data_IF_811704813527
#
_entry.id   IF_811704813527
#
_cell.length_a   1.000
_cell.length_b   1.000
_cell.length_c   1.000
_cell.angle_alpha   90.00
_cell.angle_beta   90.00
_cell.angle_gamma   90.00
#
_symmetry.space_group_name_H-M   'P 1'
#
loop_
_entity.id
_entity.type
_entity.pdbx_description
1 polymer ?
#
# COMPACT_ATOMS: atom_id res chain seq x y z
N UNK A 1 65.27 -6.55 31.68
CA UNK A 1 64.62 -6.10 30.06
C UNK A 1 63.97 -7.43 29.60
N UNK A 2 62.01 -6.67 29.43
CA UNK A 2 61.15 -6.75 28.36
C UNK A 2 59.94 -6.25 28.63
N UNK A 3 59.79 -5.42 27.74
CA UNK A 3 58.79 -4.60 28.17
C UNK A 3 57.96 -5.19 26.64
N UNK A 4 56.68 -5.43 26.15
CA UNK A 4 55.67 -5.22 25.49
C UNK A 4 54.22 -6.26 25.22
N UNK A 5 53.18 -5.71 25.58
CA UNK A 5 52.33 -5.15 25.46
C UNK A 5 50.78 -6.03 24.34
N UNK A 6 50.00 -6.13 25.35
CA UNK A 6 49.00 -6.31 24.37
C UNK A 6 48.68 -6.79 22.86
N UNK A 7 48.00 -7.95 22.59
CA UNK A 7 46.86 -7.90 21.74
C UNK A 7 45.56 -8.72 22.04
N UNK A 8 44.80 -7.43 23.17
CA UNK A 8 43.45 -7.85 23.04
C UNK A 8 42.81 -7.91 22.30
N UNK A 9 42.42 -9.12 21.29
CA UNK A 9 42.02 -8.76 19.91
C UNK A 9 40.34 -8.98 20.41
N UNK A 10 40.58 -7.86 19.81
CA UNK A 10 38.78 -7.27 20.28
C UNK A 10 37.96 -7.55 19.13
N UNK A 11 37.05 -8.96 19.12
CA UNK A 11 36.28 -8.80 18.38
C UNK A 11 35.02 -7.76 18.32
N UNK A 12 35.42 -7.40 17.19
CA UNK A 12 33.84 -6.34 16.81
C UNK A 12 32.68 -7.72 16.79
N UNK A 13 32.32 -7.65 17.70
CA UNK A 13 30.50 -7.98 17.99
C UNK A 13 29.93 -6.90 17.51
N UNK A 14 29.75 -7.03 15.72
CA UNK A 14 28.55 -6.51 14.97
C UNK A 14 26.88 -6.48 15.70
N UNK A 15 26.58 -5.68 16.48
CA UNK A 15 25.62 -5.67 16.39
C UNK A 15 24.72 -5.37 15.44
N UNK A 16 24.48 -6.66 15.00
CA UNK A 16 23.14 -6.91 14.24
C UNK A 16 21.95 -5.97 14.65
N UNK A 17 21.84 -4.82 14.58
CA UNK A 17 19.94 -4.27 15.10
C UNK A 17 19.33 -4.31 13.48
N UNK A 18 19.01 -5.54 13.31
CA UNK A 18 17.48 -5.32 11.93
C UNK A 18 16.74 -4.75 12.31
N UNK A 19 16.98 -3.39 11.53
CA UNK A 19 15.46 -2.51 12.04
C UNK A 19 14.54 -3.33 10.75
N UNK A 20 13.49 -3.79 11.43
CA UNK A 20 12.49 -4.21 10.45
C UNK A 20 12.05 -2.60 9.81
N UNK A 21 11.99 -3.28 8.32
CA UNK A 21 12.24 -2.48 7.70
C UNK A 21 9.96 -2.53 7.16
N UNK A 22 9.50 -1.68 7.64
CA UNK A 22 8.76 -1.87 6.89
C UNK A 22 8.44 -0.55 5.70
N UNK A 23 6.98 -1.06 5.30
CA UNK A 23 5.97 0.01 4.31
C UNK A 23 6.20 1.59 4.92
N UNK A 24 6.83 2.52 4.16
CA UNK A 24 6.93 3.50 4.52
C UNK A 24 6.17 4.67 3.48
N UNK A 25 5.86 5.83 3.95
CA UNK A 25 5.27 6.90 3.38
C UNK A 25 3.93 6.54 2.25
N UNK A 26 3.16 5.83 3.52
CA UNK A 26 1.81 5.65 2.56
C UNK A 26 0.51 6.85 2.58
N UNK A 27 0.80 7.57 1.52
CA UNK A 27 -0.25 8.68 1.46
C UNK A 27 -1.66 8.07 0.38
N UNK A 28 -3.13 8.81 0.75
CA UNK A 28 -3.73 8.89 0.21
C UNK A 28 -4.05 10.30 -0.70
N UNK A 29 -4.55 10.06 -1.73
CA UNK A 29 -4.86 11.08 -2.84
C UNK A 29 -6.51 10.63 -3.06
N UNK A 30 -7.41 11.75 -2.25
CA UNK A 30 -8.44 11.62 -2.56
C UNK A 30 -9.66 13.35 -2.21
N UNK A 31 -10.71 13.01 -3.22
CA UNK A 31 -11.28 14.53 -2.83
C UNK A 31 -12.13 14.00 -1.15
N UNK A 32 -11.80 15.39 -0.65
CA UNK A 32 -12.91 15.85 0.52
C UNK A 32 -14.29 15.31 0.26
N UNK A 33 -14.74 15.81 -0.83
CA UNK A 33 -16.26 15.13 -0.86
C UNK A 33 -16.63 15.62 -2.42
N UNK A 34 -17.40 14.64 -3.47
CA UNK A 34 -17.78 14.51 -4.54
C UNK A 34 -19.20 14.44 -4.76
N UNK A 35 -19.54 14.91 -5.95
CA UNK A 35 -20.57 14.78 -6.23
C UNK A 35 -21.30 13.53 -6.82
N UNK A 36 -22.58 12.88 -6.26
CA UNK A 36 -22.86 11.92 -6.92
C UNK A 36 -23.40 12.31 -7.98
N UNK A 37 -22.95 10.87 -9.10
CA UNK A 37 -22.55 10.63 -10.57
C UNK A 37 -20.89 11.29 -11.27
N UNK A 38 -20.64 11.56 -10.17
CA UNK A 38 -19.08 12.02 -10.80
C UNK A 38 -17.87 10.88 -10.74
N UNK A 39 -17.13 10.69 -11.36
CA UNK A 39 -15.46 9.68 -11.59
C UNK A 39 -14.76 10.58 -10.72
N UNK A 40 -14.34 10.09 -9.40
CA UNK A 40 -13.27 10.21 -8.65
C UNK A 40 -12.19 9.25 -9.08
N UNK A 41 -11.01 9.90 -9.23
CA UNK A 41 -9.66 9.19 -8.55
C UNK A 41 -9.24 8.63 -7.32
N UNK A 42 -9.64 7.77 -6.98
CA UNK A 42 -8.62 7.27 -5.46
C UNK A 42 -7.15 6.93 -5.22
N UNK A 43 -6.15 7.50 -5.54
CA UNK A 43 -5.08 6.95 -5.34
C UNK A 43 -4.21 6.88 -3.88
N UNK A 44 -3.76 5.52 -3.88
CA UNK A 44 -3.06 5.78 -2.99
C UNK A 44 -1.43 5.02 -3.52
N UNK A 45 -0.29 6.19 -2.66
CA UNK A 45 0.80 6.06 -2.94
C UNK A 45 1.83 5.10 -1.64
N UNK A 46 2.60 4.08 -1.83
CA UNK A 46 3.56 4.23 -1.19
C UNK A 46 4.50 3.25 -1.32
N UNK A 47 5.38 3.55 -0.44
CA UNK A 47 7.09 2.94 -0.92
C UNK A 47 7.47 1.66 -0.16
N UNK A 48 7.56 0.67 -1.23
CA UNK A 48 7.94 -0.87 -0.79
C UNK A 48 9.35 -1.02 -0.39
N UNK A 49 10.18 -0.10 -0.77
CA UNK A 49 11.75 -0.44 -0.55
C UNK A 49 12.21 -1.63 -1.34
N UNK A 50 12.91 -2.43 -0.59
CA UNK A 50 12.65 -3.95 -1.11
C UNK A 50 11.76 -4.94 -0.80
N UNK A 51 9.97 -4.76 -0.50
CA UNK A 51 9.48 -5.83 0.15
C UNK A 51 8.31 -5.79 -0.68
N UNK A 52 7.45 -6.55 -0.91
CA UNK A 52 6.56 -6.57 -2.13
C UNK A 52 4.93 -6.51 -1.23
N UNK A 53 4.16 -5.70 -2.28
CA UNK A 53 2.67 -5.77 -1.21
C UNK A 53 2.01 -6.50 -1.35
N UNK A 54 1.30 -6.62 -0.34
CA UNK A 54 0.55 -8.02 0.04
C UNK A 54 -1.00 -7.64 -0.77
N UNK A 55 -1.27 -6.21 -0.33
CA UNK A 55 -2.73 -6.23 -0.62
C UNK A 55 -3.18 -4.71 -1.00
N UNK A 56 -3.90 -4.04 -1.57
CA UNK A 56 -4.71 -3.11 -1.30
C UNK A 56 -6.20 -3.38 -1.58
N UNK A 57 -6.58 -2.49 -0.63
CA UNK A 57 -8.47 -2.56 -0.32
C UNK A 57 -8.62 -0.90 -0.25
N UNK A 58 -10.07 -1.22 -0.84
CA UNK A 58 -11.15 0.26 -0.99
C UNK A 58 -12.11 -0.23 0.11
N UNK A 59 -12.72 0.16 1.10
CA UNK A 59 -13.76 0.14 1.60
C UNK A 59 -14.91 1.76 1.36
N UNK A 60 -15.75 1.86 1.55
CA UNK A 60 -17.00 2.62 1.45
C UNK A 60 -17.91 2.69 2.98
N UNK A 61 -17.46 3.13 3.87
CA UNK A 61 -17.75 2.01 5.46
C UNK A 61 -17.11 1.20 6.12
N UNK A 62 -18.29 0.09 6.15
CA UNK A 62 -17.82 -1.40 6.33
C UNK A 62 -17.79 -2.45 5.12
N UNK A 63 -17.97 -1.74 3.66
CA UNK A 63 -18.04 -2.42 2.67
C UNK A 63 -16.98 -2.68 2.03
N UNK A 64 -15.95 -3.67 1.84
CA UNK A 64 -14.73 -3.97 0.45
C UNK A 64 -15.72 -3.92 -0.91
N UNK A 65 -15.14 -2.98 -1.40
CA UNK A 65 -15.60 -2.56 -3.21
C UNK A 65 -14.42 -2.84 -4.26
N UNK A 66 -13.39 -2.89 -3.87
CA UNK A 66 -12.08 -3.05 -4.78
C UNK A 66 -10.86 -4.00 -3.98
N UNK A 67 -10.22 -4.80 -4.17
CA UNK A 67 -9.07 -5.44 -3.47
C UNK A 67 -8.10 -5.54 -4.92
N UNK A 68 -7.10 -5.18 -4.43
CA UNK A 68 -5.41 -5.65 -5.74
C UNK A 68 -4.33 -6.67 -4.68
N UNK A 69 -4.46 -7.42 -5.28
CA UNK A 69 -3.38 -8.53 -4.59
C UNK A 69 -2.93 -8.93 -5.65
N UNK A 70 -1.59 -8.97 -5.09
CA UNK A 70 -0.43 -8.97 -6.83
C UNK A 70 0.37 -10.45 -6.38
N UNK A 71 0.27 -11.35 -5.91
CA UNK A 71 0.00 -12.33 -6.23
C UNK A 71 -1.03 -13.67 -6.17
N UNK A 72 -2.15 -13.04 -6.57
CA UNK A 72 -3.53 -13.96 -6.61
C UNK A 72 -3.68 -13.19 -7.93
N UNK A 73 -4.31 -14.82 -8.51
CA UNK A 73 -4.99 -14.53 -10.14
C UNK A 73 -6.52 -14.41 -10.07
N UNK A 74 -7.10 -14.21 -10.26
CA UNK A 74 -6.94 -12.51 -11.01
C UNK A 74 -6.37 -11.82 -9.96
N UNK A 75 -5.21 -10.71 -10.42
CA UNK A 75 -4.79 -9.62 -9.17
C UNK A 75 -5.76 -8.83 -8.80
N UNK A 76 -6.70 -8.19 -9.36
CA UNK A 76 -7.63 -7.82 -9.09
C UNK A 76 -9.16 -8.32 -8.94
N UNK A 77 -9.82 -7.60 -7.72
CA UNK A 77 -11.27 -8.10 -7.31
C UNK A 77 -12.17 -6.75 -7.37
N UNK A 78 -13.44 -7.03 -7.89
CA UNK A 78 -14.21 -6.26 -7.37
C UNK A 78 -15.51 -6.49 -7.26
N UNK A 79 -15.90 -5.65 -5.98
CA UNK A 79 -16.72 -6.45 -4.86
C UNK A 79 -17.92 -5.22 -5.00
N UNK A 80 -19.30 -5.62 -5.76
CA UNK A 80 -20.48 -4.28 -6.22
C UNK A 80 -21.31 -4.06 -4.66
N UNK A 81 -20.65 -2.63 -4.71
CA UNK A 81 -21.72 -2.07 -3.72
C UNK A 81 -22.26 -0.88 -4.02
N UNK A 82 -23.87 -1.30 -3.99
CA UNK A 82 -25.10 0.03 -4.49
C UNK A 82 -24.44 1.49 -4.66
N UNK A 83 -24.45 2.30 -5.99
CA UNK A 83 -24.23 3.71 -6.03
C UNK A 83 -22.54 3.72 -6.23
N UNK A 84 -21.82 2.47 -6.37
CA UNK A 84 -20.39 2.67 -6.72
C UNK A 84 -19.98 1.64 -8.07
N UNK A 85 -19.61 2.49 -9.25
CA UNK A 85 -18.71 1.77 -10.16
C UNK A 85 -17.07 1.71 -10.02
N UNK A 86 -16.42 0.95 -10.64
CA UNK A 86 -15.12 0.43 -9.84
C UNK A 86 -14.32 0.51 -11.44
N UNK A 87 -13.92 1.27 -12.48
CA UNK A 87 -12.76 1.44 -13.32
C UNK A 87 -11.42 0.53 -13.26
N UNK A 88 -11.30 -0.34 -13.64
CA UNK A 88 -10.20 -1.32 -13.41
C UNK A 88 -9.17 -1.45 -14.92
N UNK A 89 -8.79 -0.09 -14.82
CA UNK A 89 -7.44 0.41 -15.92
C UNK A 89 -6.42 -0.72 -15.44
N UNK A 90 -5.45 -1.16 -16.60
CA UNK A 90 -4.16 -2.05 -16.25
C UNK A 90 -3.29 -1.60 -15.56
N UNK A 91 -3.53 -0.16 -15.07
CA UNK A 91 -1.49 0.29 -14.61
C UNK A 91 -2.09 -0.02 -13.45
N UNK A 92 -0.85 -1.13 -12.47
CA UNK A 92 -1.42 -1.33 -11.64
C UNK A 92 0.34 -0.88 -10.77
N UNK A 93 1.22 -0.94 -11.53
CA UNK A 93 2.37 -0.39 -10.63
C UNK A 93 2.27 1.23 -9.90
N UNK A 94 1.21 2.07 -9.98
CA UNK A 94 0.61 3.42 -9.59
C UNK A 94 -0.58 2.94 -9.02
N UNK A 95 -0.64 2.80 -7.79
CA UNK A 95 -2.43 2.54 -7.43
C UNK A 95 -3.40 3.59 -7.22
N UNK A 96 -3.86 3.67 -9.28
CA UNK A 96 -5.07 5.18 -9.19
C UNK A 96 -6.03 4.06 -9.50
N UNK A 97 -6.95 4.48 -9.22
CA UNK A 97 -8.30 4.06 -9.33
C UNK A 97 -9.66 5.28 -9.68
N UNK A 98 -10.13 4.69 -10.48
CA UNK A 98 -11.49 5.53 -10.91
C UNK A 98 -12.71 4.89 -10.35
N UNK A 99 -13.25 5.49 -9.66
CA UNK A 99 -14.35 5.08 -9.36
C UNK A 99 -15.77 6.84 -9.50
N UNK A 100 -16.89 5.88 -10.01
CA UNK A 100 -17.92 6.62 -9.60
C UNK A 100 -18.98 6.55 -8.93
N UNK A 101 -19.25 7.44 -7.84
CA UNK A 101 -20.49 7.55 -7.19
C UNK A 101 -21.23 7.98 -8.08
N UNK A 102 -22.27 6.77 -7.77
CA UNK A 102 -23.59 6.61 -8.68
C UNK A 102 -24.41 7.11 -7.33
N UNK A 103 -25.50 8.02 -7.61
CA UNK A 103 -26.69 8.30 -6.77
C UNK A 103 -26.75 7.15 -5.73
N UNK A 104 -26.43 7.55 -4.80
CA UNK A 104 -27.54 6.84 -3.21
C UNK A 104 -28.91 7.16 -3.79
N UNK A 105 -29.57 6.18 -4.17
CA UNK A 105 -31.01 6.17 -4.14
C UNK A 105 -31.03 5.51 -2.69
N UNK A 106 -32.15 6.50 -1.93
CA UNK A 106 -32.66 6.46 -1.10
C UNK A 106 -33.84 5.18 -0.82
#
# INVERSE_FOLDING_TARGET
MRREQHKLSTKRTHNIIASAAGLREVHLQTPLAVKAGTTVTLRCNYDLQDDTLYTVKWYKGRSEFFRFTPKELPNTQVFPLNGISVDVSTDFNRAKKETVFERDTF
#
